data_IF_827118723556
#
_entry.id   IF_827118723556
#
_cell.length_a   1.000
_cell.length_b   1.000
_cell.length_c   1.000
_cell.angle_alpha   90.00
_cell.angle_beta   90.00
_cell.angle_gamma   90.00
#
_symmetry.space_group_name_H-M   'P 1'
#
loop_
_entity.id
_entity.type
_entity.pdbx_description
1 polymer ?
#
# COMPACT_ATOMS: atom_id res chain seq x y z
N UNK A 1 58.80 -4.81 24.87
CA UNK A 1 57.75 -6.44 24.93
C UNK A 1 56.31 -6.32 24.43
N UNK A 2 56.45 -7.30 23.55
CA UNK A 2 55.29 -7.53 22.87
C UNK A 2 54.36 -8.47 23.61
N UNK A 3 53.39 -8.45 23.55
CA UNK A 3 52.33 -9.19 24.12
C UNK A 3 51.40 -9.53 22.72
N UNK A 4 51.40 -10.70 22.40
CA UNK A 4 50.64 -11.14 21.29
C UNK A 4 49.40 -12.14 22.47
N UNK A 5 48.14 -11.27 22.38
CA UNK A 5 46.73 -12.40 22.52
C UNK A 5 46.29 -13.17 21.60
N UNK A 6 46.55 -14.30 21.54
CA UNK A 6 46.23 -15.38 20.35
C UNK A 6 44.70 -15.84 21.11
N UNK A 7 43.70 -16.17 19.63
CA UNK A 7 43.09 -17.15 19.77
C UNK A 7 42.08 -17.32 20.45
N UNK A 8 40.70 -17.32 20.85
CA UNK A 8 39.57 -18.79 20.92
C UNK A 8 38.55 -18.35 19.91
N UNK A 9 38.26 -19.29 18.49
CA UNK A 9 37.47 -19.24 18.01
C UNK A 9 36.17 -20.25 18.51
N UNK A 10 35.31 -20.50 19.01
CA UNK A 10 34.28 -20.86 19.17
C UNK A 10 33.01 -20.97 18.26
N UNK A 11 33.04 -21.59 17.40
CA UNK A 11 32.04 -22.19 16.65
C UNK A 11 31.27 -22.82 17.13
N UNK A 12 29.86 -23.13 17.58
CA UNK A 12 29.04 -23.93 18.30
C UNK A 12 28.29 -24.16 17.27
N UNK A 13 28.28 -25.69 16.36
CA UNK A 13 27.50 -25.86 15.30
C UNK A 13 26.50 -26.81 16.29
N UNK A 14 24.55 -26.11 16.25
CA UNK A 14 23.66 -26.28 16.72
C UNK A 14 22.62 -27.60 15.51
N UNK A 15 23.01 -28.73 16.10
CA UNK A 15 22.28 -29.19 14.55
C UNK A 15 20.69 -29.61 14.82
N UNK A 16 20.52 -29.22 14.44
CA UNK A 16 18.58 -29.20 13.38
C UNK A 16 18.32 -30.35 13.41
N UNK A 17 17.62 -31.11 14.21
CA UNK A 17 17.50 -32.59 13.29
C UNK A 17 15.58 -31.87 13.02
N UNK A 18 15.26 -32.20 11.92
CA UNK A 18 14.13 -32.00 11.13
C UNK A 18 13.28 -33.43 11.66
N UNK A 19 12.08 -33.71 11.58
CA UNK A 19 11.20 -34.39 11.86
C UNK A 19 10.34 -34.36 10.80
N UNK A 20 10.65 -34.60 9.15
CA UNK A 20 9.55 -34.69 8.68
C UNK A 20 8.62 -35.81 8.96
N UNK A 21 7.36 -34.97 9.22
CA UNK A 21 6.10 -35.81 8.87
C UNK A 21 5.56 -35.68 7.97
N UNK A 22 5.61 -36.76 6.70
CA UNK A 22 4.44 -36.88 5.80
C UNK A 22 3.19 -37.14 6.23
N UNK A 23 2.48 -36.20 6.06
CA UNK A 23 1.35 -36.33 5.99
C UNK A 23 0.73 -36.38 4.56
N UNK A 24 0.20 -37.59 3.90
CA UNK A 24 -0.55 -37.77 2.94
C UNK A 24 -1.93 -37.14 2.77
N UNK A 25 -2.53 -36.46 2.22
CA UNK A 25 -3.37 -36.14 2.28
C UNK A 25 -4.50 -36.53 0.64
N UNK A 26 -4.82 -37.98 0.50
CA UNK A 26 -5.69 -38.38 -0.47
C UNK A 26 -6.86 -37.03 -0.78
N UNK A 27 -6.85 -36.56 -1.81
CA UNK A 27 -7.75 -36.01 -2.22
C UNK A 27 -8.82 -36.49 -3.20
N UNK A 28 -9.83 -36.87 -2.53
CA UNK A 28 -11.10 -37.85 -3.12
C UNK A 28 -11.45 -36.75 -4.13
N UNK A 29 -11.12 -36.61 -5.10
CA UNK A 29 -11.79 -35.62 -6.38
C UNK A 29 -13.76 -36.50 -6.61
N UNK A 30 -14.19 -35.55 -5.95
CA UNK A 30 -16.11 -35.79 -6.07
C UNK A 30 -16.32 -34.65 -7.94
N UNK A 31 -16.64 -35.89 -8.82
CA UNK A 31 -16.71 -35.32 -10.03
C UNK A 31 -18.20 -34.76 -10.27
N UNK A 32 -18.10 -33.92 -10.09
CA UNK A 32 -19.79 -33.19 -10.39
C UNK A 32 -20.18 -33.63 -11.13
N UNK A 33 -21.47 -33.94 -11.38
CA UNK A 33 -22.66 -34.29 -12.56
C UNK A 33 -22.77 -33.12 -13.59
N UNK A 34 -22.63 -33.38 -14.96
CA UNK A 34 -23.22 -32.45 -16.05
C UNK A 34 -24.24 -32.17 -16.55
N UNK A 35 -24.82 -31.07 -15.79
CA UNK A 35 -26.38 -31.42 -16.08
C UNK A 35 -26.68 -30.57 -17.79
N UNK A 36 -26.89 -31.29 -18.62
CA UNK A 36 -26.95 -31.31 -19.98
C UNK A 36 -28.31 -29.91 -19.91
N UNK A 37 -28.09 -28.78 -20.57
CA UNK A 37 -29.05 -27.43 -20.40
C UNK A 37 -29.57 -28.14 -21.99
N UNK A 38 -31.16 -27.83 -22.23
CA UNK A 38 -31.68 -28.46 -23.19
C UNK A 38 -31.83 -26.95 -24.26
N UNK A 39 -31.55 -27.28 -25.18
CA UNK A 39 -31.06 -26.16 -26.13
C UNK A 39 -32.34 -25.85 -27.08
N UNK A 40 -33.02 -24.33 -26.58
CA UNK A 40 -34.13 -23.73 -27.27
C UNK A 40 -33.53 -22.65 -28.73
N UNK A 41 -34.35 -23.10 -29.78
CA UNK A 41 -34.19 -22.65 -31.17
C UNK A 41 -34.22 -21.14 -30.29
N UNK A 42 -33.48 -19.92 -31.11
CA UNK A 42 -33.86 -18.89 -31.05
C UNK A 42 -34.63 -18.63 -32.22
N UNK A 43 -35.44 -17.51 -32.77
CA UNK A 43 -35.99 -17.36 -34.08
C UNK A 43 -35.21 -15.98 -34.13
N UNK A 44 -34.61 -16.01 -35.82
CA UNK A 44 -33.88 -14.95 -36.13
C UNK A 44 -35.23 -13.65 -36.65
N UNK A 45 -34.35 -12.53 -36.09
CA UNK A 45 -35.10 -11.42 -36.43
C UNK A 45 -34.25 -10.22 -36.70
N UNK A 46 -34.34 -9.97 -37.54
CA UNK A 46 -33.92 -8.23 -38.68
C UNK A 46 -33.28 -7.33 -38.01
N UNK A 47 -32.27 -6.86 -38.33
CA UNK A 47 -31.36 -5.56 -38.51
C UNK A 47 -32.38 -4.10 -38.43
N UNK A 48 -32.29 -3.87 -37.31
CA UNK A 48 -33.26 -1.93 -37.06
C UNK A 48 -31.89 -1.49 -36.87
N UNK A 49 -31.53 -0.92 -37.62
CA UNK A 49 -30.32 0.35 -37.94
C UNK A 49 -31.12 1.96 -36.96
N UNK A 50 -30.20 1.74 -35.92
CA UNK A 50 -30.30 3.13 -35.48
C UNK A 50 -29.54 3.81 -35.27
N UNK A 51 -29.37 5.23 -36.12
CA UNK A 51 -28.29 6.25 -35.45
C UNK A 51 -28.04 6.98 -34.20
N UNK A 52 -27.42 6.07 -33.32
CA UNK A 52 -26.88 6.53 -32.19
C UNK A 52 -25.96 7.65 -32.49
N UNK A 53 -26.75 9.02 -32.31
CA UNK A 53 -26.17 9.63 -32.10
C UNK A 53 -25.15 10.08 -30.48
N UNK A 54 -23.75 9.90 -31.27
CA UNK A 54 -22.65 10.17 -30.19
C UNK A 54 -23.07 11.51 -29.44
N UNK A 55 -23.82 11.92 -28.21
CA UNK A 55 -23.20 13.10 -27.70
C UNK A 55 -21.41 13.46 -27.71
N UNK A 56 -20.94 14.01 -29.08
CA UNK A 56 -19.66 14.78 -29.18
C UNK A 56 -19.69 15.46 -28.24
N UNK A 57 -18.67 15.19 -27.07
CA UNK A 57 -17.49 16.57 -26.42
C UNK A 57 -18.49 17.36 -25.14
N UNK A 58 -19.20 17.15 -24.62
CA UNK A 58 -19.79 18.13 -23.32
C UNK A 58 -18.29 18.73 -22.75
N UNK A 59 -18.54 20.00 -23.25
CA UNK A 59 -17.05 20.77 -22.83
C UNK A 59 -17.22 20.96 -21.33
N UNK A 60 -16.06 20.31 -20.99
CA UNK A 60 -15.48 20.04 -19.76
C UNK A 60 -15.68 21.02 -18.87
N UNK A 61 -16.27 21.61 -18.54
CA UNK A 61 -16.01 22.84 -17.21
C UNK A 61 -15.05 22.70 -16.64
N UNK A 62 -13.89 23.85 -16.72
CA UNK A 62 -12.81 24.37 -16.55
C UNK A 62 -13.20 23.78 -14.97
N UNK A 63 -12.51 22.80 -14.82
CA UNK A 63 -11.54 22.48 -13.11
C UNK A 63 -11.44 23.49 -12.70
N UNK A 64 -11.36 23.53 -11.33
CA UNK A 64 -10.83 24.48 -10.62
C UNK A 64 -9.18 23.58 -10.22
N UNK A 65 -8.33 24.44 -10.49
CA UNK A 65 -6.81 23.92 -10.14
C UNK A 65 -7.21 23.17 -9.19
N UNK A 66 -6.97 22.57 -8.43
CA UNK A 66 -6.92 21.02 -7.53
C UNK A 66 -5.54 21.33 -7.33
N UNK A 67 -5.51 21.66 -5.63
CA UNK A 67 -3.94 21.59 -5.38
C UNK A 67 -3.34 20.11 -5.45
N UNK A 68 -2.31 19.93 -5.93
CA UNK A 68 -1.53 18.94 -6.31
C UNK A 68 -0.71 17.92 -5.06
N UNK A 69 -0.94 16.62 -4.53
CA UNK A 69 0.22 16.28 -3.63
C UNK A 69 1.27 16.03 -4.52
N UNK A 70 2.42 16.24 -3.95
CA UNK A 70 3.74 15.44 -4.48
C UNK A 70 4.62 15.01 -3.33
N UNK A 71 4.32 14.75 -2.30
CA UNK A 71 5.13 14.02 -1.04
C UNK A 71 4.14 12.87 -0.01
N UNK A 72 4.36 12.19 0.09
CA UNK A 72 4.05 11.14 1.22
C UNK A 72 4.63 10.66 2.16
N UNK A 73 5.22 10.49 3.46
CA UNK A 73 6.35 10.41 3.99
C UNK A 73 7.46 11.60 4.02
N UNK A 74 7.01 12.42 3.28
CA UNK A 74 7.86 13.27 2.66
C UNK A 74 9.34 12.48 1.69
N UNK A 75 8.69 11.61 0.83
CA UNK A 75 8.95 10.97 -0.54
C UNK A 75 8.64 11.34 -1.70
N UNK A 76 8.87 11.38 -2.91
CA UNK A 76 8.33 11.56 -4.02
C UNK A 76 8.69 10.56 -4.78
N UNK A 77 7.58 10.01 -5.12
CA UNK A 77 6.74 8.98 -6.07
C UNK A 77 7.24 9.29 -7.70
N UNK A 78 7.90 8.59 -8.42
CA UNK A 78 8.86 8.97 -9.65
C UNK A 78 10.04 9.69 -9.55
N UNK A 79 10.06 9.53 -8.43
CA UNK A 79 11.53 10.43 -8.41
C UNK A 79 12.77 10.14 -7.42
N UNK A 80 11.72 10.06 -6.05
CA UNK A 80 12.86 9.06 -4.76
C UNK A 80 13.45 7.77 -5.43
N UNK A 81 14.47 7.03 -4.77
CA UNK A 81 14.88 5.86 -4.53
C UNK A 81 14.71 5.11 -3.45
N UNK A 82 14.88 4.08 -3.75
CA UNK A 82 14.72 3.24 -2.00
C UNK A 82 15.99 3.23 -1.49
N UNK A 83 17.13 4.05 -1.87
CA UNK A 83 18.20 4.42 -1.03
C UNK A 83 17.78 5.59 -0.76
N UNK A 84 17.45 6.26 -1.09
CA UNK A 84 16.63 7.68 0.09
C UNK A 84 15.55 7.48 0.98
N UNK A 85 14.89 6.42 0.99
CA UNK A 85 14.13 5.77 1.98
C UNK A 85 14.43 5.36 2.75
N UNK A 86 15.49 4.55 2.64
CA UNK A 86 16.88 3.27 3.53
C UNK A 86 17.41 4.77 4.39
N UNK A 87 17.90 5.83 3.68
CA UNK A 87 18.41 6.80 4.57
C UNK A 87 17.54 7.40 5.14
N UNK A 88 15.70 7.94 5.34
CA UNK A 88 15.16 8.07 6.03
C UNK A 88 14.83 7.46 7.22
N UNK A 89 14.37 6.22 6.51
CA UNK A 89 13.65 5.23 7.27
C UNK A 89 14.44 4.29 8.19
N UNK A 90 15.94 4.00 7.82
CA UNK A 90 16.73 2.64 8.07
C UNK A 90 16.37 1.33 7.46
N UNK A 91 16.01 0.85 8.59
CA UNK A 91 16.03 -0.45 7.63
C UNK A 91 14.53 -0.99 7.86
N UNK A 92 13.96 -1.72 6.65
CA UNK A 92 12.51 -2.46 6.57
C UNK A 92 12.28 -2.90 7.39
N UNK A 93 11.03 -3.95 7.49
CA UNK A 93 10.65 -4.85 8.81
C UNK A 93 10.62 -5.64 7.57
N UNK A 94 11.79 -7.25 8.05
CA UNK A 94 12.32 -8.28 7.91
C UNK A 94 11.11 -8.97 8.38
N UNK A 95 9.77 -8.68 8.08
CA UNK A 95 8.82 -9.81 8.18
C UNK A 95 9.08 -10.70 9.91
N UNK A 96 8.07 -11.78 9.72
CA UNK A 96 8.16 -12.60 10.83
C UNK A 96 8.87 -13.53 10.12
N UNK A 97 9.89 -14.29 10.95
CA UNK A 97 11.21 -14.97 10.41
C UNK A 97 10.23 -15.94 8.99
N UNK A 98 9.01 -16.40 9.33
CA UNK A 98 8.70 -16.97 8.77
C UNK A 98 7.71 -16.70 7.43
N UNK A 99 7.98 -15.54 7.25
CA UNK A 99 6.88 -14.69 6.10
C UNK A 99 7.68 -14.82 5.02
N UNK A 100 7.04 -14.54 4.06
CA UNK A 100 8.02 -14.50 2.46
C UNK A 100 8.94 -13.26 2.75
N UNK A 101 10.31 -13.40 1.95
CA UNK A 101 10.66 -12.16 2.11
C UNK A 101 10.36 -10.86 1.72
N UNK A 102 10.02 -9.67 2.09
CA UNK A 102 9.64 -8.43 1.61
C UNK A 102 10.24 -8.45 -0.21
N UNK A 103 9.76 -8.82 -1.35
CA UNK A 103 10.22 -8.60 -2.50
C UNK A 103 11.18 -7.94 -2.94
N UNK A 104 12.06 -7.98 -3.50
CA UNK A 104 13.04 -6.98 -4.42
C UNK A 104 12.06 -5.94 -4.99
N UNK A 105 10.88 -6.08 -5.44
CA UNK A 105 10.39 -4.45 -6.09
C UNK A 105 8.86 -4.09 -4.58
N UNK A 106 9.44 -4.17 -3.28
CA UNK A 106 8.69 -3.68 -1.85
C UNK A 106 9.70 -3.61 -0.94
N UNK A 107 9.12 -2.81 -0.09
CA UNK A 107 9.18 -2.76 1.52
C UNK A 107 8.34 -2.04 2.18
N UNK A 108 8.80 -2.37 3.24
CA UNK A 108 7.62 -2.32 4.18
C UNK A 108 8.10 -1.41 5.83
N UNK A 109 8.03 -0.47 6.41
CA UNK A 109 8.26 -0.09 7.36
C UNK A 109 7.05 0.47 8.58
N UNK A 110 7.73 -0.47 9.86
CA UNK A 110 6.44 -0.63 10.78
C UNK A 110 6.43 0.10 12.45
N UNK A 111 5.74 1.03 12.46
CA UNK A 111 5.60 1.47 14.02
C UNK A 111 4.62 0.68 14.52
N UNK A 112 4.93 -0.34 15.39
CA UNK A 112 3.87 -0.99 16.14
C UNK A 112 3.30 -0.22 17.10
N UNK A 113 4.11 0.52 17.97
CA UNK A 113 3.68 1.33 18.61
C UNK A 113 2.76 2.53 18.54
N UNK A 114 2.22 2.28 17.54
CA UNK A 114 1.52 3.46 16.65
C UNK A 114 0.27 2.65 15.76
N UNK A 115 0.69 1.44 15.44
CA UNK A 115 -0.28 0.72 14.83
C UNK A 115 -0.41 1.40 12.78
N UNK A 116 0.75 1.55 12.57
CA UNK A 116 1.11 2.36 11.44
C UNK A 116 1.86 1.26 10.26
N UNK A 117 1.91 1.48 9.46
CA UNK A 117 2.84 0.90 8.15
C UNK A 117 2.67 2.16 7.06
N UNK A 118 4.52 2.24 6.88
CA UNK A 118 4.58 2.49 5.21
C UNK A 118 4.94 2.01 4.63
N UNK A 119 4.18 1.61 3.03
CA UNK A 119 4.98 0.34 2.52
C UNK A 119 5.04 0.96 0.84
N UNK A 120 5.57 0.96 0.42
CA UNK A 120 6.42 1.30 -0.94
C UNK A 120 6.68 0.31 -1.82
N UNK A 121 6.48 0.52 -3.58
CA UNK A 121 6.85 -0.23 -4.50
C UNK A 121 7.94 0.25 -4.98
N UNK A 122 8.87 -0.63 -5.85
CA UNK A 122 9.79 -0.21 -6.60
C UNK A 122 9.72 -0.33 -7.95
N UNK A 123 10.05 -0.02 -8.85
CA UNK A 123 9.92 0.31 -10.71
C UNK A 123 11.73 -0.07 -10.34
N UNK A 124 11.77 0.54 -11.99
CA UNK A 124 12.87 0.20 -12.51
C UNK A 124 14.18 1.27 -12.20
N UNK A 125 15.32 1.14 -11.79
CA UNK A 125 16.15 1.82 -11.18
C UNK A 125 16.26 1.75 -9.75
N UNK A 126 15.29 1.04 -8.67
CA UNK A 126 14.99 1.11 -7.77
C UNK A 126 13.91 2.72 -7.40
N UNK A 127 13.59 3.23 -8.34
CA UNK A 127 12.31 4.38 -7.91
C UNK A 127 11.38 4.07 -7.50
N UNK A 128 11.19 4.72 -6.51
CA UNK A 128 9.79 4.75 -6.16
C UNK A 128 8.52 4.96 -7.00
N UNK A 129 7.42 3.82 -6.81
CA UNK A 129 6.40 4.03 -8.11
C UNK A 129 5.38 4.46 -7.46
N UNK A 130 5.48 4.01 -5.96
CA UNK A 130 4.17 4.16 -5.04
C UNK A 130 4.09 4.00 -3.74
N UNK A 131 3.62 5.16 -2.42
CA UNK A 131 3.84 5.02 -1.61
C UNK A 131 2.61 4.40 -0.72
N UNK A 132 2.49 3.76 0.18
CA UNK A 132 1.13 3.95 1.10
C UNK A 132 1.68 4.16 2.36
N UNK A 133 0.53 4.80 3.27
CA UNK A 133 0.55 4.70 4.40
C UNK A 133 -0.49 4.14 5.06
N UNK A 134 -1.06 3.50 6.03
CA UNK A 134 -1.67 2.96 6.35
C UNK A 134 -2.13 3.12 8.42
N UNK A 135 -3.24 2.76 8.87
CA UNK A 135 -3.08 1.67 9.73
C UNK A 135 -3.32 0.50 9.71
N UNK A 136 -2.51 -0.27 11.38
CA UNK A 136 -2.35 -1.97 10.74
C UNK A 136 -3.35 -2.13 11.58
N UNK A 137 -4.05 -3.02 11.71
CA UNK A 137 -5.14 -3.83 12.60
C UNK A 137 -3.41 -4.87 13.49
N UNK A 138 -3.87 -4.76 14.98
CA UNK A 138 -3.27 -5.39 15.72
C UNK A 138 -2.87 -5.01 17.07
N UNK A 139 -2.42 -5.35 18.28
CA UNK A 139 -1.99 -5.11 19.45
C UNK A 139 -1.14 -3.74 19.78
N UNK A 140 -1.69 -2.99 20.23
CA UNK A 140 -1.00 -2.07 20.57
C UNK A 140 -0.16 -2.13 21.13
N UNK A 141 1.75 -2.40 20.80
CA UNK A 141 2.90 -2.61 22.08
C UNK A 141 3.36 -1.52 22.99
N UNK A 142 3.14 -1.92 23.94
CA UNK A 142 3.70 -1.20 24.97
C UNK A 142 5.05 -0.50 24.38
N UNK A 143 5.45 0.46 23.55
CA UNK A 143 6.64 1.31 23.26
C UNK A 143 6.72 2.08 24.46
N UNK A 144 7.28 1.71 25.61
CA UNK A 144 8.20 2.40 26.30
C UNK A 144 9.54 3.14 25.80
N UNK A 145 9.64 4.76 25.73
CA UNK A 145 10.59 5.48 25.30
C UNK A 145 11.84 4.98 25.27
N UNK A 146 12.45 4.24 23.89
CA UNK A 146 14.07 3.43 24.34
C UNK A 146 14.89 3.75 25.31
N UNK A 147 15.28 3.57 26.35
CA UNK A 147 15.82 4.50 27.28
C UNK A 147 17.51 4.06 26.42
N UNK A 148 17.36 2.55 26.19
CA UNK A 148 18.54 2.13 25.65
C UNK A 148 17.98 0.84 24.27
N UNK A 149 18.23 1.52 22.86
CA UNK A 149 19.26 0.73 22.20
C UNK A 149 18.31 -0.25 21.07
N UNK A 150 17.31 -0.81 21.81
CA UNK A 150 16.68 -2.16 21.11
C UNK A 150 16.18 -1.82 19.66
N UNK A 151 16.68 -2.28 18.79
CA UNK A 151 16.54 -2.28 17.23
C UNK A 151 15.20 -2.56 16.98
N UNK A 152 14.00 -3.18 17.30
CA UNK A 152 12.96 -3.97 17.64
C UNK A 152 11.52 -2.77 16.92
N UNK A 153 11.56 -1.63 17.90
CA UNK A 153 10.37 -1.03 17.74
C UNK A 153 10.83 0.45 16.99
N UNK A 154 11.72 0.93 16.18
CA UNK A 154 11.92 2.02 15.54
C UNK A 154 10.81 3.22 15.27
N UNK A 155 10.55 3.88 16.82
CA UNK A 155 9.07 4.82 16.36
C UNK A 155 9.52 5.68 15.23
N UNK A 156 8.54 5.86 14.31
CA UNK A 156 8.87 6.30 12.80
C UNK A 156 8.47 7.77 13.46
N UNK A 157 9.62 8.82 12.29
CA UNK A 157 9.14 10.35 12.49
C UNK A 157 7.96 10.68 12.32
N UNK A 158 7.37 11.53 12.98
CA UNK A 158 5.71 12.03 12.84
C UNK A 158 5.60 12.20 11.40
N UNK A 159 6.31 12.83 10.41
CA UNK A 159 6.74 13.23 9.31
C UNK A 159 6.48 12.31 8.24
N UNK A 160 6.71 11.21 8.55
CA UNK A 160 6.63 9.93 7.89
C UNK A 160 4.84 9.46 7.36
N UNK A 161 3.73 9.94 8.61
CA UNK A 161 2.45 10.21 8.54
C UNK A 161 1.78 10.89 8.12
N UNK A 162 2.41 11.83 7.31
CA UNK A 162 1.59 12.87 6.92
C UNK A 162 2.22 12.70 5.16
N UNK A 163 0.67 13.60 4.23
CA UNK A 163 1.14 14.26 2.54
C UNK A 163 2.18 15.85 2.94
N UNK A 164 2.43 16.02 2.07
CA UNK A 164 3.21 17.17 2.04
C UNK A 164 2.02 18.37 2.49
N UNK A 165 1.24 18.29 2.45
CA UNK A 165 -0.03 19.32 2.56
C UNK A 165 -0.51 18.86 3.80
N UNK A 166 -0.12 18.11 4.84
CA UNK A 166 -0.18 18.14 5.92
C UNK A 166 -1.53 17.00 6.90
N UNK A 167 -2.25 16.48 5.55
CA UNK A 167 -3.28 15.40 5.61
C UNK A 167 -2.52 14.11 6.49
N UNK A 168 -2.83 13.64 7.38
CA UNK A 168 -2.41 12.89 8.19
C UNK A 168 -3.51 11.24 8.18
N UNK A 169 -2.53 10.21 8.89
CA UNK A 169 -4.17 9.21 9.00
C UNK A 169 -4.37 9.84 10.67
N UNK A 170 -6.00 8.99 10.55
CA UNK A 170 -6.89 9.59 11.61
C UNK A 170 -7.68 10.58 11.72
N UNK A 171 -7.19 11.89 10.67
CA UNK A 171 -8.24 13.36 10.30
C UNK A 171 -9.34 12.67 9.96
N UNK A 172 -10.12 13.64 10.13
CA UNK A 172 -11.46 13.52 9.32
C UNK A 172 -11.49 13.43 7.89
N UNK A 173 -12.23 12.95 7.19
CA UNK A 173 -12.72 13.04 5.62
C UNK A 173 -13.09 14.13 5.44
N UNK A 174 -13.18 15.21 6.04
CA UNK A 174 -14.11 16.83 5.70
C UNK A 174 -12.68 17.36 5.42
N UNK A 175 -11.60 17.29 6.35
CA UNK A 175 -10.16 17.62 5.91
C UNK A 175 -9.91 17.15 4.82
N UNK A 176 -9.91 16.03 4.72
CA UNK A 176 -9.62 15.75 3.10
C UNK A 176 -9.80 16.67 2.01
N UNK A 177 -11.47 17.19 2.30
CA UNK A 177 -11.89 17.93 1.07
C UNK A 177 -11.89 19.43 0.95
N UNK A 178 -11.40 19.71 2.25
CA UNK A 178 -10.34 21.12 2.73
C UNK A 178 -9.53 21.08 1.85
N UNK A 179 -8.30 20.30 2.27
CA UNK A 179 -7.01 20.14 1.58
C UNK A 179 -7.26 19.87 -0.16
N UNK A 180 -8.12 19.03 -0.70
CA UNK A 180 -7.61 18.48 -2.03
C UNK A 180 -8.90 19.04 -2.45
N UNK A 181 -9.88 19.19 -2.06
CA UNK A 181 -11.19 19.55 -2.73
C UNK A 181 -12.21 18.34 -2.93
N UNK A 182 -13.47 18.29 -4.01
CA UNK A 182 -13.62 17.39 -4.26
C UNK A 182 -13.47 16.35 -4.87
N UNK A 183 -13.55 14.84 -4.82
CA UNK A 183 -12.89 13.69 -5.94
C UNK A 183 -13.29 13.49 -6.82
N UNK A 184 -12.54 12.99 -7.51
CA UNK A 184 -13.02 12.53 -9.16
C UNK A 184 -13.68 11.65 -9.04
N UNK A 185 -13.39 10.27 -8.39
CA UNK A 185 -14.28 9.63 -7.97
C UNK A 185 -14.33 8.95 -6.19
N UNK A 186 -15.22 8.67 -6.17
CA UNK A 186 -15.65 8.34 -5.05
C UNK A 186 -16.64 6.51 -4.65
N UNK A 187 -16.19 5.96 -3.83
CA UNK A 187 -17.05 4.72 -3.68
C UNK A 187 -17.04 3.74 -2.50
N UNK A 188 -17.44 3.02 -2.43
CA UNK A 188 -17.67 1.97 -1.44
C UNK A 188 -16.39 1.13 -1.38
N UNK A 189 -16.12 0.83 -0.54
CA UNK A 189 -14.40 -0.25 0.11
C UNK A 189 -14.33 -0.56 0.92
N UNK A 190 -13.43 -1.81 1.31
CA UNK A 190 -13.30 -2.79 2.41
C UNK A 190 -11.99 -3.10 3.00
N UNK A 191 -11.90 -2.46 3.83
CA UNK A 191 -10.21 -2.43 4.37
C UNK A 191 -10.25 -3.63 5.35
N UNK A 192 -9.31 -4.41 5.72
CA UNK A 192 -9.27 -5.53 7.11
C UNK A 192 -10.49 -6.29 7.46
N UNK A 193 -11.75 -6.38 6.37
CA UNK A 193 -13.28 -6.45 6.92
C UNK A 193 -14.13 -4.97 7.67
N UNK A 194 -13.54 -4.35 7.48
CA UNK A 194 -14.25 -3.03 8.08
C UNK A 194 -14.76 -2.06 6.60
N UNK A 195 -16.44 -1.50 6.54
CA UNK A 195 -16.96 -0.69 5.77
C UNK A 195 -15.70 0.71 5.64
N UNK A 196 -15.46 1.12 4.75
CA UNK A 196 -14.88 2.21 3.91
C UNK A 196 -15.17 2.49 2.79
N UNK A 197 -15.12 4.04 2.73
CA UNK A 197 -15.16 5.00 1.92
C UNK A 197 -13.81 5.27 0.79
N UNK A 198 -13.64 4.99 -0.48
CA UNK A 198 -12.20 5.10 -1.23
C UNK A 198 -12.75 6.82 -1.76
N UNK A 199 -11.65 7.64 -1.57
CA UNK A 199 -11.66 8.91 -2.64
C UNK A 199 -10.65 9.10 -3.12
N UNK A 200 -10.61 9.23 -5.17
CA UNK A 200 -9.54 9.07 -5.79
C UNK A 200 -9.69 10.54 -6.26
N UNK A 201 -8.15 10.79 -6.87
CA UNK A 201 -7.75 12.31 -7.23
C UNK A 201 -6.57 12.12 -8.21
N UNK A 202 -6.70 13.10 -9.44
CA UNK A 202 -6.08 12.59 -10.16
C UNK A 202 -5.44 13.95 -10.07
N UNK A 203 -4.35 14.36 -10.96
CA UNK A 203 -3.38 15.48 -10.71
C UNK A 203 -2.89 15.69 -12.36
N UNK A 204 -3.68 15.45 -13.30
CA UNK A 204 -3.05 15.12 -14.80
C UNK A 204 -2.99 16.12 -15.42
N UNK A 205 -2.42 17.39 -14.58
CA UNK A 205 -1.94 18.48 -15.44
C UNK A 205 -0.33 19.42 -14.70
N UNK A 206 0.22 18.19 -14.28
CA UNK A 206 1.49 18.24 -13.54
C UNK A 206 2.47 17.79 -14.14
N UNK A 207 2.54 16.65 -15.50
CA UNK A 207 3.59 16.36 -16.05
C UNK A 207 4.34 15.55 -15.29
N UNK A 208 4.72 14.53 -15.64
CA UNK A 208 5.81 13.37 -15.42
C UNK A 208 6.56 13.39 -14.34
N UNK A 209 7.05 14.37 -13.73
CA UNK A 209 7.82 14.84 -12.09
C UNK A 209 7.16 14.88 -11.33
N UNK A 210 5.66 14.60 -11.55
CA UNK A 210 4.57 14.60 -10.44
C UNK A 210 3.63 13.75 -10.09
N UNK A 211 3.70 12.98 -8.87
CA UNK A 211 2.58 11.96 -9.18
C UNK A 211 1.45 12.44 -9.16
N UNK A 212 0.79 11.06 -10.23
CA UNK A 212 -0.24 11.30 -10.60
C UNK A 212 -1.65 11.28 -10.00
N UNK A 213 -1.12 10.04 -8.94
CA UNK A 213 -2.89 9.39 -8.25
C UNK A 213 -2.59 10.10 -6.94
N UNK A 214 -3.21 10.43 -6.15
CA UNK A 214 -3.52 10.32 -5.01
C UNK A 214 -4.91 9.66 -4.10
N UNK A 215 -4.98 8.35 -3.35
CA UNK A 215 -6.16 7.26 -3.37
C UNK A 215 -6.06 7.99 -1.77
N UNK A 216 -7.27 8.10 -1.17
CA UNK A 216 -7.54 8.48 0.47
C UNK A 216 -8.85 7.40 0.88
N UNK A 217 -8.47 6.53 1.73
CA UNK A 217 -9.24 5.88 2.37
C UNK A 217 -9.83 5.82 4.08
N UNK A 218 -11.36 6.43 3.65
CA UNK A 218 -11.63 6.44 5.42
C UNK A 218 -12.12 5.57 5.98
N UNK A 219 -12.75 5.07 7.30
CA UNK A 219 -13.18 4.00 7.85
C UNK A 219 -14.65 4.88 8.01
N UNK A 220 -15.47 4.64 7.27
CA UNK A 220 -16.79 4.89 7.39
C UNK A 220 -17.85 4.80 8.74
N UNK A 221 -17.27 4.21 9.54
CA UNK A 221 -18.28 4.34 10.58
C UNK A 221 -17.36 5.18 11.83
N UNK A 222 -16.43 5.70 11.52
CA UNK A 222 -15.56 7.11 12.28
C UNK A 222 -15.32 7.91 11.44
N UNK A 223 -15.67 8.28 10.25
CA UNK A 223 -15.11 8.80 9.24
C UNK A 223 -14.15 9.72 9.06
N UNK A 224 -12.60 8.66 9.30
CA UNK A 224 -11.72 9.11 10.05
C UNK A 224 -10.53 7.89 8.19
N UNK A 225 -9.75 8.88 8.04
CA UNK A 225 -8.40 8.46 7.20
C UNK A 225 -7.73 7.20 7.71
N UNK A 226 -7.75 6.08 7.20
CA UNK A 226 -7.62 4.61 7.44
C UNK A 226 -6.21 4.88 6.75
N UNK A 227 -5.86 4.78 5.43
CA UNK A 227 -5.08 4.57 4.82
C UNK A 227 -4.63 6.35 3.79
N UNK A 228 -3.29 6.07 2.78
CA UNK A 228 -3.13 7.14 2.04
C UNK A 228 -2.19 6.67 0.98
N UNK A 229 -2.23 6.82 0.03
CA UNK A 229 -1.60 6.54 -1.34
C UNK A 229 -1.13 7.47 -1.97
N UNK A 230 0.11 7.52 -2.83
CA UNK A 230 0.16 8.54 -3.74
C UNK A 230 1.69 7.41 -4.49
N UNK A 231 1.32 7.86 -5.94
CA UNK A 231 1.86 6.89 -6.86
C UNK A 231 2.24 7.94 -7.64
N UNK A 232 3.17 7.69 -8.46
CA UNK A 232 3.30 8.12 -9.89
C UNK A 232 2.66 7.12 -10.97
N UNK A 233 2.23 7.82 -12.32
CA UNK A 233 1.54 6.93 -13.31
C UNK A 233 3.02 5.95 -13.53
N UNK A 234 2.94 4.51 -13.66
CA UNK A 234 3.37 3.70 -14.14
C UNK A 234 3.59 3.60 -15.70
N UNK A 235 4.86 4.29 -16.30
CA UNK A 235 5.00 4.34 -17.64
C UNK A 235 4.65 3.16 -18.24
#
# INVERSE_FOLDING_TARGET
MRFRRQGNNRAMAVAVTFFAALATFSIASAARPTTAIPAHPFPAASPATLPAISPANAPSKARKPRANELTLAGLRPGRDTRAMALARFHKPWAGDPDSEPDSDTSAVWRDLCRNREVRMEFGENDVIESITVSIIAGPIYDCAPAATGTPGAATMPMEAWRTGRGLSLGELRSRVLVVYGPPESQGPSSEQGDEAEFLYYAFDWAGSEVPQVLEVTCNKKSGRVVQITLAAESL
#
